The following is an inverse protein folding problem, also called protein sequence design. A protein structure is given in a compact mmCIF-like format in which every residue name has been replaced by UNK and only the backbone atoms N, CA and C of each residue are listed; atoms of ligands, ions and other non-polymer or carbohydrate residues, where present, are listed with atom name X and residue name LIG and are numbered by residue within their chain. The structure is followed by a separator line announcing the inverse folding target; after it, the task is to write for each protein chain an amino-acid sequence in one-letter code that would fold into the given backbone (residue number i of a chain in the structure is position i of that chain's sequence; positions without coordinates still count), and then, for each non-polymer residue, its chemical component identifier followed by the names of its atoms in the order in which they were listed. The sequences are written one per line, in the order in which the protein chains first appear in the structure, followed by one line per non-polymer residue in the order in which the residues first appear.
data_IF_470599835715
#
_entry.id   IF_470599835715
#
_cell.length_a   1.000
_cell.length_b   1.000
_cell.length_c   1.000
_cell.angle_alpha   90.00
_cell.angle_beta   90.00
_cell.angle_gamma   90.00
#
_symmetry.space_group_name_H-M   'P 1'
#
loop_
_entity.id
_entity.type
_entity.pdbx_description
1 polymer ?
#
# COMPACT_ATOMS: atom_id res chain seq x y z
N UNK A 1 -9.22 -20.48 1.94
CA UNK A 1 -8.72 -19.07 2.78
C UNK A 1 -8.70 -18.17 2.26
N UNK A 2 -9.02 -16.80 3.16
CA UNK A 2 -9.01 -15.52 1.47
C UNK A 2 -7.75 -15.12 2.19
N UNK A 3 -7.05 -14.09 0.98
CA UNK A 3 -5.76 -13.68 0.61
C UNK A 3 -5.81 -12.92 1.71
N UNK A 4 -4.46 -12.82 2.39
CA UNK A 4 -3.92 -11.80 3.55
C UNK A 4 -3.68 -9.78 2.22
N UNK A 5 -4.25 -9.08 2.93
CA UNK A 5 -4.41 -7.37 1.94
C UNK A 5 -3.47 -7.03 1.42
N UNK A 6 -1.92 -7.77 1.65
CA UNK A 6 -0.92 -7.74 1.53
C UNK A 6 -0.37 -8.45 0.46
N UNK A 7 -0.50 -9.56 0.68
CA UNK A 7 -0.45 -10.36 -0.74
C UNK A 7 -1.39 -9.95 -2.05
N UNK A 8 -2.50 -10.25 -1.77
CA UNK A 8 -3.48 -8.74 -2.66
C UNK A 8 -2.70 -7.55 -3.17
N UNK A 9 -1.88 -7.03 -2.47
CA UNK A 9 -1.25 -5.59 -3.05
C UNK A 9 0.25 -6.04 -3.80
N UNK A 10 0.67 -7.21 -3.38
CA UNK A 10 2.33 -7.68 -4.12
C UNK A 10 1.51 -8.29 -5.68
N UNK A 11 0.24 -8.98 -5.38
CA UNK A 11 -0.09 -9.44 -6.96
C UNK A 11 -0.30 -8.93 -7.38
N UNK A 12 -1.15 -7.38 -7.35
CA UNK A 12 -1.22 -6.40 -8.11
C UNK A 12 -0.13 -5.34 -8.70
N UNK A 13 1.09 -5.12 -7.75
CA UNK A 13 2.08 -4.96 -8.00
C UNK A 13 3.00 -5.60 -9.43
N UNK A 14 3.00 -7.25 -8.91
CA UNK A 14 3.77 -8.21 -9.77
C UNK A 14 3.02 -7.72 -10.70
N UNK A 15 1.56 -8.10 -11.36
CA UNK A 15 1.24 -7.88 -12.75
C UNK A 15 1.30 -6.47 -13.24
N UNK A 16 1.69 -5.66 -12.50
CA UNK A 16 1.65 -4.11 -12.80
C UNK A 16 3.31 -4.43 -13.69
N UNK A 17 4.49 -4.83 -13.32
CA UNK A 17 5.54 -5.10 -13.22
C UNK A 17 5.74 -5.66 -14.67
N UNK A 18 4.61 -7.35 -14.85
CA UNK A 18 4.89 -7.74 -15.78
C UNK A 18 4.48 -7.02 -17.48
N UNK A 19 3.18 -6.16 -16.86
CA UNK A 19 2.75 -5.17 -18.03
C UNK A 19 3.75 -4.18 -18.52
N UNK A 20 4.63 -3.74 -17.37
CA UNK A 20 5.65 -2.68 -18.13
C UNK A 20 6.70 -3.37 -18.74
N UNK A 21 7.18 -4.70 -18.45
CA UNK A 21 8.30 -5.34 -18.88
C UNK A 21 7.59 -5.68 -20.47
N UNK A 22 6.47 -6.20 -20.72
CA UNK A 22 6.19 -6.47 -21.63
C UNK A 22 6.52 -5.33 -22.72
N UNK A 23 6.27 -4.25 -22.53
CA UNK A 23 6.79 -3.32 -23.57
C UNK A 23 7.97 -3.14 -23.82
N UNK A 24 8.80 -3.76 -23.03
CA UNK A 24 10.45 -3.65 -23.04
C UNK A 24 11.17 -5.07 -23.72
N UNK A 25 10.44 -5.50 -24.36
CA UNK A 25 11.00 -6.39 -24.99
C UNK A 25 12.24 -7.41 -24.61
N UNK A 26 12.19 -8.31 -24.07
CA UNK A 26 13.67 -9.30 -24.15
C UNK A 26 14.06 -9.44 -22.48
N UNK A 27 13.20 -8.78 -21.46
CA UNK A 27 14.06 -8.69 -19.88
C UNK A 27 12.78 -10.14 -19.63
N UNK A 28 14.01 -11.18 -19.16
CA UNK A 28 13.17 -12.16 -18.31
C UNK A 28 12.74 -11.39 -16.78
N UNK A 29 11.46 -11.67 -16.34
CA UNK A 29 10.75 -11.14 -14.98
C UNK A 29 11.47 -12.41 -14.38
N UNK A 30 12.28 -12.57 -13.20
CA UNK A 30 12.54 -13.31 -12.60
C UNK A 30 11.89 -13.31 -11.04
N UNK A 31 12.05 -14.54 -9.83
CA UNK A 31 11.62 -14.35 -9.00
C UNK A 31 12.08 -12.77 -7.59
N UNK A 32 13.54 -13.01 -8.27
CA UNK A 32 14.07 -11.55 -7.56
C UNK A 32 13.79 -10.51 -7.79
N UNK A 33 12.96 -9.81 -9.33
CA UNK A 33 12.57 -8.87 -9.50
C UNK A 33 10.83 -8.74 -8.34
N UNK A 34 10.60 -9.67 -7.68
CA UNK A 34 9.67 -9.62 -7.33
C UNK A 34 9.67 -9.26 -6.00
N UNK A 35 11.26 -9.54 -5.43
CA UNK A 35 11.56 -9.06 -3.82
C UNK A 35 12.02 -7.41 -3.77
N UNK A 36 11.94 -6.93 -4.71
CA UNK A 36 12.33 -5.31 -4.70
C UNK A 36 10.93 -4.35 -4.86
N UNK A 37 9.57 -5.19 -4.79
CA UNK A 37 8.77 -4.85 -5.03
C UNK A 37 8.10 -3.96 -3.46
N UNK A 38 8.14 -2.75 -3.61
CA UNK A 38 7.83 -2.18 -2.37
C UNK A 38 5.80 -2.05 -2.26
N UNK A 39 5.52 -2.40 -1.35
CA UNK A 39 4.00 -2.70 -1.20
C UNK A 39 3.64 -1.88 0.20
N UNK A 40 2.41 -1.23 0.64
CA UNK A 40 2.02 -0.18 1.67
C UNK A 40 1.74 -1.94 2.10
N UNK A 41 1.63 -1.04 3.33
CA UNK A 41 1.67 -2.51 4.77
C UNK A 41 0.64 -2.23 5.67
N UNK A 42 0.11 -1.28 5.85
CA UNK A 42 -1.13 -0.64 6.90
C UNK A 42 -2.41 -1.45 6.17
N UNK A 43 -3.11 -2.39 6.66
CA UNK A 43 -4.33 -2.27 6.44
C UNK A 43 -5.59 -1.55 6.25
N UNK A 44 -6.43 -1.78 5.32
CA UNK A 44 -7.39 -0.75 5.04
C UNK A 44 -8.36 0.12 6.65
N UNK A 45 -8.28 -1.01 7.38
CA UNK A 45 -8.87 -0.76 8.50
C UNK A 45 -7.82 0.10 9.43
N UNK A 46 -6.52 -0.18 9.49
CA UNK A 46 -5.66 0.32 10.07
C UNK A 46 -5.30 2.15 9.64
N UNK A 47 -5.07 1.97 8.37
CA UNK A 47 -5.22 3.22 7.87
C UNK A 47 -7.08 4.21 8.42
N UNK A 48 -7.52 3.47 8.07
CA UNK A 48 -9.25 4.29 8.42
C UNK A 48 -8.80 5.14 9.73
N UNK A 49 -8.61 3.91 11.03
CA UNK A 49 -8.12 4.68 12.40
C UNK A 49 -7.27 6.03 12.58
N UNK A 50 -6.15 5.41 11.45
CA UNK A 50 -4.92 6.63 11.67
C UNK A 50 -5.55 8.35 10.92
N UNK A 51 -6.52 7.81 10.11
CA UNK A 51 -7.35 9.03 8.88
C UNK A 51 -8.35 9.89 10.82
N UNK A 52 -9.19 8.45 11.22
CA UNK A 52 -10.28 8.96 11.97
C UNK A 52 -9.58 9.97 13.05
N UNK A 53 -8.19 9.36 13.89
CA UNK A 53 -7.51 9.86 14.87
C UNK A 53 -7.26 11.07 14.47
N UNK A 54 -6.28 11.41 13.03
CA UNK A 54 -5.64 12.78 12.30
C UNK A 54 -6.85 13.64 12.40
N UNK A 55 -8.27 13.34 11.58
CA UNK A 55 -9.03 14.13 11.41
C UNK A 55 -9.39 15.25 13.03
N UNK A 56 -9.73 13.97 13.76
CA UNK A 56 -9.75 14.63 15.40
C UNK A 56 -9.35 15.70 16.00
N UNK A 57 -7.85 15.09 15.71
CA UNK A 57 -6.95 15.82 16.17
C UNK A 57 -6.60 17.49 15.93
N UNK A 58 -6.77 17.18 14.15
CA UNK A 58 -6.92 18.31 13.35
C UNK A 58 -8.12 19.11 13.77
N UNK A 59 -9.40 19.03 13.80
CA UNK A 59 -10.76 19.96 14.33
C UNK A 59 -10.56 20.37 15.89
N UNK A 60 -9.98 19.49 16.34
CA UNK A 60 -9.51 19.64 17.72
C UNK A 60 -8.72 20.96 18.12
N UNK A 61 -7.65 20.89 17.15
CA UNK A 61 -6.54 22.02 17.15
C UNK A 61 -7.26 23.38 16.77
N UNK A 62 -7.56 23.38 15.67
CA UNK A 62 -9.03 24.15 14.94
C UNK A 62 -9.61 25.02 15.88
N UNK A 63 -10.62 24.34 16.79
CA UNK A 63 -11.57 24.57 18.42
C UNK A 63 -10.82 25.46 18.82
N UNK A 64 -9.42 24.84 19.37
CA UNK A 64 -8.36 25.69 20.85
C UNK A 64 -8.14 26.69 19.89
N UNK A 65 -7.82 26.84 18.65
CA UNK A 65 -7.31 28.08 18.20
C UNK A 65 -8.28 29.32 18.28
N UNK A 66 -9.92 28.78 18.21
CA UNK A 66 -11.12 29.53 18.03
C UNK A 66 -10.97 30.18 19.71
N UNK A 67 -11.13 29.59 20.41
CA UNK A 67 -11.60 29.79 21.55
C UNK A 67 -10.44 30.31 22.39
N UNK A 68 -9.02 30.04 22.10
CA UNK A 68 -8.05 30.34 23.41
C UNK A 68 -7.08 32.05 22.52
N UNK A 69 -7.55 31.69 21.21
CA UNK A 69 -6.32 32.67 20.57
C UNK A 69 -5.18 32.25 20.31
N UNK A 70 -4.67 31.19 20.59
CA UNK A 70 -3.58 31.13 21.10
C UNK A 70 -2.96 30.25 19.92
N UNK A 71 -1.79 30.60 19.00
CA UNK A 71 -1.21 29.62 17.79
C UNK A 71 -0.64 28.82 18.57
N UNK A 72 -0.08 29.17 19.52
CA UNK A 72 1.14 27.84 20.20
C UNK A 72 0.38 26.85 20.57
N UNK A 73 -0.65 26.58 20.83
CA UNK A 73 -1.61 25.72 22.11
C UNK A 73 -2.15 25.18 20.63
N UNK A 74 -2.62 25.62 19.64
CA UNK A 74 -3.76 24.62 18.27
C UNK A 74 -3.03 24.25 16.99
N UNK A 75 -1.55 25.10 17.34
CA UNK A 75 -1.02 24.70 15.68
C UNK A 75 -0.54 22.96 16.00
N UNK A 76 0.15 22.72 17.22
CA UNK A 76 0.95 21.43 17.24
C UNK A 76 -0.74 20.22 17.30
N UNK A 77 -1.97 20.11 17.86
CA UNK A 77 -2.22 19.18 17.28
C UNK A 77 -2.68 19.35 15.84
N UNK A 78 -2.88 19.96 15.28
CA UNK A 78 -3.25 20.75 13.80
C UNK A 78 -2.20 19.65 13.30
N UNK A 79 -1.15 19.87 13.51
CA UNK A 79 0.06 19.49 13.08
C UNK A 79 0.17 17.97 13.00
N UNK A 80 -0.07 17.37 14.68
CA UNK A 80 -0.37 16.06 14.69
C UNK A 80 -1.35 15.61 13.97
N UNK A 81 -2.41 15.72 13.58
CA UNK A 81 -3.49 15.56 13.24
C UNK A 81 -3.35 15.47 11.79
N UNK A 82 -2.88 16.40 11.14
CA UNK A 82 -2.12 16.33 9.46
C UNK A 82 -1.22 15.46 9.33
N UNK A 83 -0.01 15.14 9.98
CA UNK A 83 0.67 14.16 9.97
C UNK A 83 0.14 12.98 10.06
N UNK A 84 -0.82 12.65 10.82
CA UNK A 84 -1.53 10.93 11.01
C UNK A 84 -1.89 10.89 9.97
N UNK A 85 -2.74 11.54 9.22
CA UNK A 85 -3.64 11.50 8.21
C UNK A 85 -2.49 11.44 6.75
N UNK A 86 -1.43 12.26 6.59
CA UNK A 86 -0.57 11.76 5.45
C UNK A 86 0.14 10.62 5.63
N UNK A 87 0.61 9.99 7.28
CA UNK A 87 1.37 8.58 7.62
C UNK A 87 0.44 7.30 7.12
N UNK A 88 -0.70 7.90 7.33
CA UNK A 88 -2.26 6.65 6.94
C UNK A 88 -2.21 6.70 5.35
N UNK A 89 -2.61 7.67 4.34
CA UNK A 89 -2.47 7.34 3.33
C UNK A 89 -0.73 7.32 2.49
N UNK A 90 0.04 7.30 2.93
CA UNK A 90 1.33 6.84 2.29
C UNK A 90 1.50 5.65 3.02
N UNK A 91 1.06 5.51 4.34
CA UNK A 91 1.46 4.18 4.95
C UNK A 91 3.08 3.80 5.24
N UNK A 92 3.56 2.46 5.39
CA UNK A 92 4.50 2.47 5.80
C UNK A 92 4.98 1.45 4.65
N UNK A 93 5.56 1.61 3.24
CA UNK A 93 6.30 1.16 2.36
C UNK A 93 7.54 0.11 2.85
N UNK A 94 6.79 -1.24 2.72
CA UNK A 94 8.29 -2.55 2.62
C UNK A 94 8.34 -2.87 1.76
N UNK A 95 9.62 -3.42 0.90
CA UNK A 95 10.08 -4.17 0.28
C UNK A 95 9.51 -5.70 0.70
N UNK A 96 9.13 -6.64 -0.12
CA UNK A 96 8.73 -7.79 -0.39
C UNK A 96 9.64 -8.99 0.28
N UNK A 97 10.79 -8.73 -0.05
CA UNK A 97 12.47 -9.48 0.77
C UNK A 97 12.01 -8.89 2.06
N UNK A 98 11.83 -8.26 2.43
CA UNK A 98 11.61 -8.09 4.00
C UNK A 98 10.12 -8.66 4.82
N UNK A 99 9.54 -9.23 3.89
CA UNK A 99 8.43 -9.89 4.36
C UNK A 99 8.14 -11.57 4.02
N UNK A 100 9.58 -11.92 3.44
CA UNK A 100 9.74 -13.20 3.18
C UNK A 100 9.35 -14.43 3.70
N UNK A 101 9.46 -13.62 5.61
CA UNK A 101 9.23 -14.80 6.94
C UNK A 101 7.58 -15.26 6.61
N UNK A 102 7.18 -14.11 6.15
CA UNK A 102 5.69 -13.90 6.46
C UNK A 102 4.57 -14.48 4.98
N UNK A 103 5.56 -14.58 3.94
CA UNK A 103 5.00 -14.31 2.39
C UNK A 103 5.24 -15.67 1.92
N UNK A 104 4.08 -16.36 1.36
CA UNK A 104 4.60 -17.33 0.61
C UNK A 104 5.16 -17.11 -0.75
N UNK A 105 6.65 -16.24 -1.41
CA UNK A 105 6.86 -15.96 -2.56
C UNK A 105 6.49 -16.56 -3.53
N UNK A 106 6.80 -17.99 -3.79
CA UNK A 106 6.12 -19.09 -4.64
C UNK A 106 4.89 -19.49 -4.99
N UNK A 107 3.88 -19.07 -4.10
CA UNK A 107 2.74 -19.51 -4.44
C UNK A 107 2.22 -17.97 -5.17
N UNK A 108 2.86 -16.82 -4.50
CA UNK A 108 2.70 -15.26 -5.10
C UNK A 108 3.14 -15.38 -6.76
N UNK A 109 4.15 -15.30 -6.92
CA UNK A 109 4.86 -15.93 -8.42
C UNK A 109 4.11 -16.35 -9.22
N UNK A 110 3.42 -17.86 -8.90
CA UNK A 110 2.74 -18.90 -9.73
C UNK A 110 1.51 -17.79 -10.09
N UNK A 111 1.12 -17.38 -9.08
CA UNK A 111 -0.36 -16.35 -9.00
C UNK A 111 -0.62 -15.33 -9.88
N UNK A 112 0.90 -14.15 -9.70
CA UNK A 112 0.84 -13.28 -10.48
C UNK A 112 1.05 -13.60 -11.81
N UNK A 113 1.88 -14.53 -12.21
CA UNK A 113 1.85 -15.18 -13.85
C UNK A 113 0.37 -16.02 -14.28
N UNK A 114 -0.16 -16.39 -13.31
CA UNK A 114 -1.54 -17.72 -13.92
C UNK A 114 -2.39 -16.36 -13.97
N UNK A 115 -2.20 -14.77 -13.39
CA UNK A 115 -3.35 -13.90 -13.75
C UNK A 115 -2.81 -13.42 -14.43
N UNK A 116 -1.73 -13.37 -14.91
CA UNK A 116 -1.11 -12.01 -16.03
C UNK A 116 -1.40 -12.77 -17.34
N UNK A 117 -0.98 -14.44 -17.69
CA UNK A 117 -1.03 -14.75 -18.55
C UNK A 117 -2.90 -15.24 -19.09
N UNK A 118 -3.73 -15.21 -18.16
CA UNK A 118 -4.94 -15.41 -18.50
C UNK A 118 -5.76 -14.01 -18.80
N UNK A 119 -5.17 -13.00 -18.40
CA UNK A 119 -5.34 -11.63 -19.06
C UNK A 119 -4.76 -11.49 -20.21
N UNK A 120 -3.76 -11.63 -20.75
CA UNK A 120 -3.17 -11.89 -21.80
C UNK A 120 -3.22 -12.48 -22.84
N UNK A 121 -4.34 -13.86 -22.65
CA UNK A 121 -5.18 -15.03 -23.37
C UNK A 121 -6.36 -14.74 -23.75
N UNK A 122 -6.58 -14.20 -25.09
CA UNK A 122 -7.99 -13.75 -25.80
C UNK A 122 -8.75 -14.84 -25.44
N UNK A 123 -8.32 -16.46 -25.09
CA UNK A 123 -9.38 -17.67 -25.42
C UNK A 123 -9.68 -17.98 -24.44
N UNK A 124 -9.28 -17.77 -22.78
CA UNK A 124 -9.47 -17.89 -21.71
C UNK A 124 -10.79 -17.55 -21.16
N UNK A 125 -11.98 -17.25 -21.88
CA UNK A 125 -13.10 -17.09 -21.50
C UNK A 125 -14.27 -17.60 -22.30
N UNK A 126 -13.84 -18.67 -22.90
CA UNK A 126 -14.83 -19.76 -23.47
C UNK A 126 -15.04 -21.08 -22.48
#
# INVERSE_FOLDING_TARGET
MGRNYIEKRVIKAGIALCERRIDMKGTPITADDLKDIEVKTFSPVLQGFYIVVGLAFAVFGIWVQIETRSMIQSILPVLFGVGNVAFALHGRPRKVREMEGDLNLMDLTAEIVQRFVSKMDPKSKE
#
